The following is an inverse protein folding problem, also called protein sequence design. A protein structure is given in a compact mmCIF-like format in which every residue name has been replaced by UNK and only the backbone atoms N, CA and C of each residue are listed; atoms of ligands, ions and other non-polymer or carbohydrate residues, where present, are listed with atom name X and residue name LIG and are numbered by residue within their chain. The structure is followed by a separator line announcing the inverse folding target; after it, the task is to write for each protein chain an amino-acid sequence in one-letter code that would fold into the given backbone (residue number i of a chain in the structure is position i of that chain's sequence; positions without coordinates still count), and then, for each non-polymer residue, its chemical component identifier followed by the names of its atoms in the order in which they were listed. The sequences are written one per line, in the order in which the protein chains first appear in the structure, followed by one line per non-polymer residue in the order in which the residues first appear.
data_IF_290918346430
#
_entry.id   IF_290918346430
#
_cell.length_a   1.000
_cell.length_b   1.000
_cell.length_c   1.000
_cell.angle_alpha   90.00
_cell.angle_beta   90.00
_cell.angle_gamma   90.00
#
_symmetry.space_group_name_H-M   'P 1'
#
loop_
_entity.id
_entity.type
_entity.pdbx_description
1 polymer ?
#
# COMPACT_ATOMS: atom_id res chain seq x y z
N UNK A 1 9.00 -0.33 -11.02
CA UNK A 1 8.96 -1.83 -10.03
C UNK A 1 10.43 -2.34 -11.05
N UNK A 2 10.14 -3.09 -12.05
CA UNK A 2 11.82 -3.67 -12.33
C UNK A 2 12.88 -2.59 -12.25
N UNK A 3 13.31 -1.69 -12.81
CA UNK A 3 14.34 -0.86 -12.53
C UNK A 3 14.69 -0.26 -11.40
N UNK A 4 13.71 -1.03 -10.31
CA UNK A 4 14.08 -0.12 -8.67
C UNK A 4 14.56 -2.10 -7.97
N UNK A 5 13.91 -2.99 -8.41
CA UNK A 5 14.43 -4.27 -8.43
C UNK A 5 15.67 -4.75 -9.27
N UNK A 6 15.96 -3.90 -10.12
CA UNK A 6 16.71 -4.94 -11.30
C UNK A 6 16.21 -5.90 -11.92
N UNK A 7 14.69 -6.67 -11.33
CA UNK A 7 14.23 -8.01 -12.28
C UNK A 7 13.36 -7.39 -12.91
N UNK A 8 13.35 -8.05 -14.26
CA UNK A 8 12.25 -8.02 -14.74
C UNK A 8 10.81 -8.89 -15.01
N UNK A 9 9.79 -8.25 -15.10
CA UNK A 9 8.12 -9.21 -14.86
C UNK A 9 7.94 -9.96 -16.04
N UNK A 10 8.58 -11.39 -16.01
CA UNK A 10 8.51 -12.84 -16.92
C UNK A 10 7.15 -13.03 -17.55
N UNK A 11 6.48 -13.09 -16.63
CA UNK A 11 5.08 -13.52 -16.69
C UNK A 11 3.79 -12.66 -15.49
N UNK A 12 2.63 -12.21 -16.41
CA UNK A 12 1.94 -12.16 -15.47
C UNK A 12 0.42 -12.47 -15.46
N UNK A 13 -0.04 -13.08 -14.40
CA UNK A 13 -1.32 -14.04 -14.39
C UNK A 13 -2.27 -12.79 -13.55
N UNK A 14 -3.68 -12.96 -14.43
CA UNK A 14 -4.51 -12.81 -14.52
C UNK A 14 -6.04 -12.90 -14.55
N UNK A 15 -6.99 -12.34 -13.88
CA UNK A 15 -8.59 -12.75 -14.11
C UNK A 15 -9.17 -12.34 -15.84
N UNK A 16 -10.26 -12.95 -16.02
CA UNK A 16 -10.53 -12.53 -17.57
C UNK A 16 -11.34 -11.26 -17.32
N UNK A 17 -10.43 -10.65 -16.27
CA UNK A 17 -11.80 -8.89 -16.66
C UNK A 17 -11.19 -7.80 -17.67
N UNK A 18 -12.06 -7.28 -18.19
CA UNK A 18 -11.91 -6.99 -19.59
C UNK A 18 -10.36 -5.64 -19.71
N UNK A 19 -10.55 -5.26 -18.23
CA UNK A 19 -9.48 -4.54 -18.01
C UNK A 19 -7.82 -4.84 -18.64
N UNK A 20 -7.78 -6.43 -18.19
CA UNK A 20 -6.90 -7.60 -18.60
C UNK A 20 -6.96 -8.35 -19.57
N UNK A 21 -8.12 -7.81 -20.27
CA UNK A 21 -7.88 -8.25 -21.95
C UNK A 21 -7.82 -7.36 -22.70
N UNK A 22 -8.26 -6.18 -22.91
CA UNK A 22 -8.34 -4.86 -23.56
C UNK A 22 -6.63 -5.06 -24.76
N UNK A 23 -7.34 -4.60 -25.70
CA UNK A 23 -6.57 -4.53 -27.09
C UNK A 23 -4.72 -3.47 -26.83
N UNK A 24 -5.06 -2.65 -25.85
CA UNK A 24 -3.88 -2.03 -25.42
C UNK A 24 -3.15 -2.19 -24.77
N UNK A 25 -3.69 -3.09 -23.50
CA UNK A 25 -2.81 -3.75 -22.37
C UNK A 25 -2.21 -5.53 -22.85
N UNK A 26 -2.71 -5.40 -23.68
CA UNK A 26 -2.19 -6.92 -24.92
C UNK A 26 -1.06 -6.43 -25.25
N UNK A 27 -1.29 -5.41 -26.32
CA UNK A 27 -0.11 -5.10 -27.04
C UNK A 27 1.22 -4.21 -25.94
N UNK A 28 0.76 -3.78 -25.09
CA UNK A 28 1.99 -2.59 -23.70
C UNK A 28 2.46 -4.91 -23.51
N UNK A 29 1.97 -5.51 -22.61
CA UNK A 29 2.36 -6.63 -22.30
C UNK A 29 3.55 -7.32 -23.21
N UNK A 30 2.88 -7.28 -25.13
CA UNK A 30 3.79 -8.11 -25.87
C UNK A 30 4.86 -6.88 -26.40
N UNK A 31 5.19 -5.68 -26.35
CA UNK A 31 6.09 -4.80 -26.34
C UNK A 31 7.05 -4.81 -25.41
N UNK A 32 6.57 -5.32 -23.91
CA UNK A 32 7.79 -5.21 -22.98
C UNK A 32 8.05 -7.02 -22.73
N UNK A 33 7.47 -7.94 -23.77
CA UNK A 33 8.53 -9.14 -23.45
C UNK A 33 7.52 -9.98 -21.84
N UNK A 34 6.17 -10.04 -21.92
CA UNK A 34 5.45 -10.26 -20.72
C UNK A 34 4.62 -11.77 -20.85
N UNK A 35 4.39 -12.65 -20.68
CA UNK A 35 3.97 -13.37 -21.47
C UNK A 35 2.60 -13.29 -19.92
N UNK A 36 1.87 -13.35 -20.54
CA UNK A 36 0.09 -13.31 -20.20
C UNK A 36 -0.46 -14.55 -19.74
N UNK A 37 -1.01 -14.66 -18.91
CA UNK A 37 -1.80 -16.24 -18.39
C UNK A 37 -3.34 -15.71 -18.12
N UNK A 38 -4.15 -16.17 -18.14
CA UNK A 38 -5.95 -15.64 -17.92
C UNK A 38 -5.79 -16.75 -17.42
N UNK A 39 -6.64 -16.78 -16.06
CA UNK A 39 -6.95 -17.71 -15.81
C UNK A 39 -8.31 -18.23 -16.20
N UNK A 40 -8.59 -19.15 -16.07
CA UNK A 40 -9.87 -20.07 -16.59
C UNK A 40 -10.92 -19.64 -16.13
N UNK A 41 -12.79 -19.03 -16.73
CA UNK A 41 -14.07 -18.62 -16.29
C UNK A 41 -13.68 -19.66 -14.59
N UNK A 42 -14.51 -19.10 -13.88
CA UNK A 42 -14.98 -20.55 -12.85
C UNK A 42 -13.81 -21.40 -12.26
N UNK A 43 -12.36 -20.54 -12.17
CA UNK A 43 -11.42 -21.63 -11.43
C UNK A 43 -10.54 -20.49 -10.46
N UNK A 44 -11.33 -19.48 -9.58
CA UNK A 44 -11.06 -18.58 -8.89
C UNK A 44 -8.90 -19.23 -7.83
N UNK A 45 -9.50 -20.19 -7.69
CA UNK A 45 -7.97 -21.43 -7.34
C UNK A 45 -7.04 -20.54 -7.87
N UNK A 46 -6.99 -20.51 -9.21
CA UNK A 46 -5.61 -20.32 -9.87
C UNK A 46 -5.24 -18.68 -9.81
N UNK A 47 -6.14 -17.92 -9.29
CA UNK A 47 -5.68 -16.21 -8.63
C UNK A 47 -5.51 -16.36 -7.30
N UNK A 48 -5.27 -17.47 -6.59
CA UNK A 48 -5.66 -17.54 -5.04
C UNK A 48 -4.83 -16.84 -4.29
N UNK A 49 -3.26 -16.75 -4.81
CA UNK A 49 -2.53 -15.71 -4.31
C UNK A 49 -3.28 -14.17 -4.30
N UNK A 50 -3.55 -13.78 -5.58
CA UNK A 50 -4.04 -11.98 -5.66
C UNK A 50 -5.35 -12.17 -4.72
N UNK A 51 -6.28 -13.13 -4.39
CA UNK A 51 -7.60 -13.09 -3.84
C UNK A 51 -7.02 -13.05 -2.17
N UNK A 52 -6.45 -14.12 -1.93
CA UNK A 52 -5.70 -14.05 -0.57
C UNK A 52 -5.21 -12.75 -0.50
N UNK A 53 -4.29 -12.25 -0.85
CA UNK A 53 -3.80 -10.68 -0.34
C UNK A 53 -4.52 -9.80 -0.15
N UNK A 54 -5.26 -9.23 -1.07
CA UNK A 54 -6.33 -8.52 -1.35
C UNK A 54 -7.89 -8.95 -0.36
N UNK A 55 -7.86 -10.07 0.10
CA UNK A 55 -8.74 -10.28 1.58
C UNK A 55 -7.76 -9.96 2.61
N UNK A 56 -6.54 -10.48 2.52
CA UNK A 56 -5.89 -9.79 4.05
C UNK A 56 -5.61 -7.98 4.31
N UNK A 57 -5.31 -7.46 3.16
CA UNK A 57 -5.37 -6.16 3.01
C UNK A 57 -6.55 -5.57 3.45
N UNK A 58 -7.91 -5.71 2.95
CA UNK A 58 -8.88 -5.40 2.98
C UNK A 58 -9.61 -5.56 4.59
N UNK A 59 -9.03 -7.14 5.28
CA UNK A 59 -9.37 -6.73 6.62
C UNK A 59 -8.50 -6.20 7.42
N UNK A 60 -7.39 -6.32 7.47
CA UNK A 60 -6.49 -5.18 8.35
C UNK A 60 -6.94 -3.90 8.01
N UNK A 61 -7.35 -3.37 7.01
CA UNK A 61 -8.06 -1.85 6.86
C UNK A 61 -9.06 -1.88 7.42
N UNK A 62 -10.37 -2.89 7.47
CA UNK A 62 -10.90 -2.83 8.63
C UNK A 62 -11.05 -2.85 9.57
N UNK A 63 -10.14 -3.75 9.95
CA UNK A 63 -9.87 -3.83 11.64
C UNK A 63 -9.38 -2.35 12.11
N UNK A 64 -8.19 -1.58 11.40
CA UNK A 64 -7.47 -0.31 11.84
C UNK A 64 -8.46 0.66 11.75
N UNK A 65 -10.21 0.85 10.96
CA UNK A 65 -10.98 1.73 11.00
C UNK A 65 -11.81 1.58 12.03
N UNK A 66 -11.99 0.43 12.68
CA UNK A 66 -13.49 0.41 13.58
C UNK A 66 -12.76 0.49 14.92
N UNK A 67 -11.33 -0.27 15.14
CA UNK A 67 -10.52 0.56 16.40
C UNK A 67 -10.32 1.71 16.71
N UNK A 68 -9.91 2.55 15.19
CA UNK A 68 -10.02 4.14 15.68
C UNK A 68 -11.55 4.69 15.62
N UNK A 69 -12.71 4.12 15.50
CA UNK A 69 -13.85 5.08 15.11
C UNK A 69 -14.45 5.73 13.81
N UNK A 70 -13.31 5.17 12.75
CA UNK A 70 -13.26 6.29 11.72
C UNK A 70 -13.97 5.77 10.82
N UNK A 71 -14.32 7.10 10.23
CA UNK A 71 -15.47 6.71 8.94
C UNK A 71 -14.92 6.61 7.58
N UNK A 72 -15.91 5.30 6.78
CA UNK A 72 -15.78 4.34 6.04
C UNK A 72 -15.15 5.05 4.48
N UNK A 73 -15.19 6.42 4.43
CA UNK A 73 -14.95 7.42 3.55
C UNK A 73 -13.14 7.28 3.58
N UNK A 74 -12.27 6.56 4.77
CA UNK A 74 -11.08 6.78 4.98
C UNK A 74 -10.21 5.43 4.28
N UNK A 75 -11.39 4.74 3.52
CA UNK A 75 -11.15 3.22 3.46
C UNK A 75 -9.52 3.23 2.57
N UNK A 76 -9.98 3.74 1.63
CA UNK A 76 -8.50 3.84 0.70
C UNK A 76 -7.30 3.87 1.50
N UNK A 77 -7.24 5.17 2.37
CA UNK A 77 -6.22 5.50 3.32
C UNK A 77 -5.20 4.17 3.77
N UNK A 78 -6.50 3.63 4.98
CA UNK A 78 -6.54 2.21 5.56
C UNK A 78 -5.80 1.07 4.41
N UNK A 79 -6.27 0.65 3.15
CA UNK A 79 -5.88 0.25 2.57
C UNK A 79 -4.53 0.47 2.29
N UNK A 80 -4.08 1.62 1.84
CA UNK A 80 -2.94 2.27 1.68
C UNK A 80 -2.01 1.76 3.12
N UNK A 81 -2.14 1.86 4.03
CA UNK A 81 -1.42 1.88 5.08
C UNK A 81 -1.46 0.49 5.36
N UNK A 82 -2.26 -0.43 5.08
CA UNK A 82 -2.41 -2.06 5.92
C UNK A 82 -1.26 -2.29 4.27
N UNK A 83 -1.60 -2.06 3.35
CA UNK A 83 -0.05 -2.34 2.39
C UNK A 83 1.40 -2.01 2.60
N UNK A 84 1.07 -0.72 3.08
CA UNK A 84 2.48 -0.21 3.51
C UNK A 84 3.26 -0.81 4.69
N UNK A 85 2.60 -1.29 5.45
CA UNK A 85 2.64 -2.40 7.11
C UNK A 85 2.64 -3.56 6.43
N UNK A 86 2.43 -4.41 5.60
CA UNK A 86 2.33 -5.70 5.27
C UNK A 86 3.81 -5.97 4.42
N UNK A 87 3.84 -4.84 3.84
CA UNK A 87 5.30 -5.19 2.72
C UNK A 87 6.79 -4.45 4.00
N UNK A 88 6.27 -4.24 5.24
CA UNK A 88 7.37 -4.19 6.31
C UNK A 88 7.63 -5.19 7.38
N UNK A 89 6.45 -5.99 7.50
CA UNK A 89 6.20 -7.23 8.36
C UNK A 89 6.63 -8.66 7.61
N UNK A 90 7.71 -9.13 8.61
CA UNK A 90 7.95 -10.35 8.50
C UNK A 90 6.61 -11.27 7.72
N UNK A 91 6.71 -12.13 6.81
CA UNK A 91 5.93 -13.25 6.43
C UNK A 91 6.73 -14.20 6.39
N UNK A 92 5.69 -15.89 7.10
CA UNK A 92 6.08 -17.14 6.89
C UNK A 92 6.13 -17.32 5.35
N UNK A 93 5.70 -16.95 4.21
CA UNK A 93 6.11 -16.92 3.26
C UNK A 93 7.75 -16.54 2.95
N UNK A 94 8.30 -16.28 3.34
CA UNK A 94 9.70 -15.75 3.34
C UNK A 94 10.44 -16.43 4.25
N UNK A 95 11.07 -17.50 3.75
CA UNK A 95 12.50 -18.17 4.90
C UNK A 95 13.36 -16.78 5.31
N UNK A 96 13.86 -17.12 6.12
CA UNK A 96 14.40 -16.56 7.25
C UNK A 96 14.11 -15.12 7.75
N UNK A 97 12.66 -15.13 7.74
CA UNK A 97 11.68 -14.05 8.93
C UNK A 97 12.17 -12.90 8.29
N UNK A 98 12.13 -12.58 6.92
CA UNK A 98 12.62 -11.44 6.19
C UNK A 98 11.23 -10.51 5.87
N UNK A 99 11.42 -9.28 5.92
CA UNK A 99 10.20 -8.53 5.37
C UNK A 99 10.06 -8.78 3.85
N UNK A 100 9.08 -8.59 3.05
CA UNK A 100 8.48 -8.18 1.83
C UNK A 100 9.70 -7.24 1.05
N UNK A 101 9.81 -5.94 1.77
CA UNK A 101 10.76 -5.17 1.29
C UNK A 101 12.18 -5.14 1.44
N UNK A 102 12.05 -6.13 2.15
CA UNK A 102 14.22 -6.66 2.79
C UNK A 102 14.59 -7.00 1.64
N UNK A 103 13.53 -8.39 1.00
CA UNK A 103 13.63 -9.16 0.19
C UNK A 103 13.84 -8.41 -1.47
N UNK A 104 13.01 -7.64 -1.21
CA UNK A 104 12.80 -6.92 -2.83
C UNK A 104 13.89 -5.95 -2.81
N UNK A 105 14.11 -5.09 -1.70
CA UNK A 105 15.35 -4.18 -2.17
C UNK A 105 16.77 -5.02 -1.51
N UNK A 106 16.77 -5.72 -0.96
CA UNK A 106 18.51 -6.07 -0.14
C UNK A 106 18.37 -5.44 1.45
N UNK A 107 17.64 -4.50 1.51
CA UNK A 107 17.86 -3.65 2.39
C UNK A 107 16.89 -3.84 3.61
N UNK A 108 17.25 -4.12 5.30
CA UNK A 108 16.41 -4.26 6.19
C UNK A 108 15.60 -2.80 6.30
N UNK A 109 13.95 -2.52 6.45
CA UNK A 109 13.24 -1.21 6.50
C UNK A 109 13.41 -0.98 8.16
N UNK A 110 13.89 0.69 8.29
CA UNK A 110 14.06 1.34 9.47
C UNK A 110 12.18 1.55 9.15
N UNK A 111 11.76 1.19 10.73
CA UNK A 111 10.32 0.91 10.89
C UNK A 111 10.05 2.06 12.41
N UNK A 112 10.88 2.88 12.84
CA UNK A 112 11.02 3.58 13.89
C UNK A 112 10.04 5.02 13.28
N UNK A 113 9.50 5.04 12.20
CA UNK A 113 8.61 5.88 11.84
C UNK A 113 6.98 5.70 11.92
N UNK A 114 6.64 4.43 12.25
CA UNK A 114 5.87 3.67 12.07
C UNK A 114 4.90 4.37 13.04
N UNK A 115 3.70 4.84 12.92
CA UNK A 115 2.44 5.36 13.84
C UNK A 115 1.18 4.62 14.10
N UNK A 116 0.51 4.42 14.91
CA UNK A 116 -1.00 3.95 15.33
C UNK A 116 -2.18 4.74 14.37
N UNK A 117 -2.14 4.15 12.70
CA UNK A 117 -3.41 4.64 12.36
C UNK A 117 -4.85 5.24 13.07
N UNK A 118 -5.31 6.28 12.65
CA UNK A 118 -6.07 7.11 13.34
C UNK A 118 -5.63 7.48 15.00
N UNK A 119 -4.14 7.69 15.18
CA UNK A 119 -3.99 8.44 16.55
C UNK A 119 -4.21 9.71 16.18
N UNK A 120 -4.30 10.26 17.46
CA UNK A 120 -4.60 11.95 17.07
C UNK A 120 -2.66 12.39 17.01
N UNK A 121 -2.84 13.75 16.17
CA UNK A 121 -1.51 13.98 15.84
C UNK A 121 -1.79 15.84 15.65
N UNK A 122 -0.74 16.42 15.63
CA UNK A 122 -0.20 18.04 15.60
C UNK A 122 0.44 18.13 14.76
N UNK A 123 0.00 19.11 13.52
CA UNK A 123 1.00 19.37 12.30
C UNK A 123 1.32 20.42 12.41
N UNK A 124 2.59 20.63 12.86
CA UNK A 124 3.09 22.69 12.67
C UNK A 124 3.03 23.33 11.76
N UNK A 125 2.57 24.64 11.75
CA UNK A 125 2.51 25.14 10.96
C UNK A 125 3.63 26.18 10.24
N UNK A 126 4.09 26.11 9.47
CA UNK A 126 5.44 27.13 9.48
C UNK A 126 5.23 28.87 10.21
N UNK A 127 6.74 29.23 10.37
CA UNK A 127 6.50 30.85 11.02
C UNK A 127 5.99 31.76 9.96
N UNK A 128 5.92 31.19 8.67
CA UNK A 128 5.52 31.93 7.32
C UNK A 128 4.02 32.26 6.96
N UNK A 129 3.50 31.20 8.13
CA UNK A 129 2.31 31.37 7.84
C UNK A 129 1.16 31.73 9.54
N UNK A 130 2.33 32.13 10.02
CA UNK A 130 1.43 32.66 11.23
C UNK A 130 1.80 34.10 11.70
N UNK A 131 0.60 34.77 12.47
CA UNK A 131 0.96 36.02 13.04
C UNK A 131 0.97 35.78 14.36
N UNK A 132 1.30 36.75 15.09
CA UNK A 132 2.22 37.30 16.51
C UNK A 132 0.18 36.34 17.44
N UNK A 133 1.03 35.48 18.13
CA UNK A 133 -0.10 34.64 18.84
C UNK A 133 -0.95 33.74 18.03
N UNK A 134 -0.55 33.60 17.01
CA UNK A 134 -1.35 32.41 16.03
C UNK A 134 -1.35 30.87 16.75
N UNK A 135 -2.10 29.97 16.94
CA UNK A 135 -1.49 28.55 16.98
C UNK A 135 -0.84 27.77 16.36
N UNK A 136 0.37 27.13 17.14
CA UNK A 136 1.86 26.66 16.08
C UNK A 136 1.24 25.25 15.81
N UNK A 137 0.21 24.70 16.00
CA UNK A 137 0.01 23.28 15.52
C UNK A 137 -1.45 23.15 15.02
N UNK A 138 -1.60 22.51 13.69
CA UNK A 138 -2.70 22.28 13.50
C UNK A 138 -3.35 20.79 13.84
N UNK A 139 -4.67 20.03 14.94
CA UNK A 139 -4.71 18.99 15.40
C UNK A 139 -5.41 18.25 14.20
N UNK A 140 -5.54 16.80 14.06
CA UNK A 140 -5.45 16.09 13.14
C UNK A 140 -5.39 14.72 13.32
N UNK A 141 -5.77 13.58 12.85
CA UNK A 141 -5.49 12.16 12.40
C UNK A 141 -4.51 11.52 11.71
N UNK A 142 -3.54 10.80 12.33
CA UNK A 142 -2.65 10.21 11.19
C UNK A 142 -3.49 9.30 10.73
N UNK A 143 -3.50 9.05 8.84
CA UNK A 143 -4.55 8.06 8.02
C UNK A 143 -3.19 7.84 7.40
N UNK A 144 -1.78 7.96 7.21
CA UNK A 144 -0.92 6.92 6.96
C UNK A 144 0.33 7.52 6.26
N UNK A 145 1.12 6.91 5.19
CA UNK A 145 2.54 7.50 5.09
C UNK A 145 2.55 8.08 3.81
N UNK A 146 3.01 8.86 3.24
CA UNK A 146 3.75 9.94 1.65
C UNK A 146 4.28 8.86 0.92
N UNK A 147 3.78 8.71 -0.23
CA UNK A 147 4.46 7.84 -0.96
C UNK A 147 5.80 8.63 -1.46
N UNK A 148 5.62 10.31 -1.86
CA UNK A 148 6.66 11.06 -2.34
C UNK A 148 7.41 11.51 -1.58
N UNK A 149 7.18 11.35 -0.28
CA UNK A 149 7.92 12.74 1.03
C UNK A 149 8.16 11.92 2.19
N UNK A 150 9.02 12.11 2.48
CA UNK A 150 9.69 11.93 4.10
C UNK A 150 8.30 12.34 5.19
N UNK A 151 7.12 12.11 5.10
CA UNK A 151 5.89 12.57 5.40
C UNK A 151 5.07 11.88 5.79
N UNK A 152 3.80 12.22 6.74
CA UNK A 152 2.56 11.35 7.20
C UNK A 152 1.32 12.33 6.17
N UNK A 153 0.60 11.35 6.07
CA UNK A 153 -0.82 11.74 5.70
C UNK A 153 -1.85 12.10 7.27
N UNK A 154 -2.09 13.36 7.13
CA UNK A 154 -3.22 13.49 8.05
C UNK A 154 -4.40 14.06 7.85
N UNK A 155 -5.49 13.57 8.13
CA UNK A 155 -7.00 13.93 8.31
C UNK A 155 -7.28 15.45 9.15
N UNK A 156 -7.40 16.69 8.80
CA UNK A 156 -7.73 17.48 9.37
C UNK A 156 -9.19 16.75 9.84
N UNK A 157 -9.90 17.68 11.15
CA UNK A 157 -10.92 17.00 11.71
C UNK A 157 -11.65 18.54 11.64
#
# INVERSE_FOLDING_TARGET
IEKQSGCMIKTLRSDGGGEYTSHEFNRFCEEEGILRQVTLPYSPQQNGAAERKNRSLVEMARSMLVEQDLPLKLWAEAVYTSTYLQNRLPTKAIKEEMTPLEKWCGHKPNVSHLRIFGSMCYVHIPDQRRRKLDAKAKRGVFIGYSIKSKGYRVFNL
#
